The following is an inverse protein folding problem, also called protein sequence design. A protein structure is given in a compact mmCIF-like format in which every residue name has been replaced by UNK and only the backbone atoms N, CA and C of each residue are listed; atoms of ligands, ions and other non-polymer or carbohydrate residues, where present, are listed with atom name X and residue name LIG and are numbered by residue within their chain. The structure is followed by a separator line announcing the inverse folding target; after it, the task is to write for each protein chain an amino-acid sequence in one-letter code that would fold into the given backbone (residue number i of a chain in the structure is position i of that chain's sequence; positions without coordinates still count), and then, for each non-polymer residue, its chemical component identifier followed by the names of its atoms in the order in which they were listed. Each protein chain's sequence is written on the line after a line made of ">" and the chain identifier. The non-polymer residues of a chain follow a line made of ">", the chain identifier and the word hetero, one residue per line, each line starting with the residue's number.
data_IF_960432015304
#
_entry.id   IF_960432015304
#
_cell.length_a   1.000
_cell.length_b   1.000
_cell.length_c   1.000
_cell.angle_alpha   90.00
_cell.angle_beta   90.00
_cell.angle_gamma   90.00
#
_symmetry.space_group_name_H-M   'P 1'
#
loop_
_entity.id
_entity.type
_entity.pdbx_description
1 polymer ?
#
# COMPACT_ATOMS: atom_id res chain seq x y z
N UNK A 1 1.62 -20.03 -31.87
CA UNK A 1 0.48 -19.48 -32.28
C UNK A 1 -1.21 -20.36 -31.99
N UNK A 2 -1.07 -21.17 -32.88
CA UNK A 2 -2.09 -22.29 -32.85
C UNK A 2 -2.53 -22.83 -31.46
N UNK A 3 -1.81 -22.91 -30.62
CA UNK A 3 -2.21 -23.21 -29.46
C UNK A 3 -3.01 -21.72 -28.77
N UNK A 4 -2.67 -20.84 -28.41
CA UNK A 4 -2.77 -20.07 -27.67
C UNK A 4 -4.15 -19.24 -28.35
N UNK A 5 -4.03 -19.38 -30.06
CA UNK A 5 -5.58 -19.42 -30.15
C UNK A 5 -6.71 -20.30 -29.99
N UNK A 6 -6.38 -21.38 -29.92
CA UNK A 6 -7.34 -22.26 -28.86
C UNK A 6 -7.79 -22.08 -27.77
N UNK A 7 -6.88 -21.45 -26.51
CA UNK A 7 -6.71 -21.37 -25.49
C UNK A 7 -8.09 -20.19 -25.59
N UNK A 8 -7.49 -18.80 -26.15
CA UNK A 8 -8.08 -17.69 -26.09
C UNK A 8 -9.39 -17.88 -26.71
N UNK A 9 -9.98 -18.70 -27.37
CA UNK A 9 -11.37 -19.08 -28.05
C UNK A 9 -12.42 -19.71 -26.87
N UNK A 10 -11.18 -20.75 -26.28
CA UNK A 10 -12.24 -21.17 -25.36
C UNK A 10 -12.43 -20.39 -23.59
N UNK A 11 -11.16 -19.67 -23.51
CA UNK A 11 -11.20 -18.71 -22.58
C UNK A 11 -12.48 -17.96 -22.60
N UNK A 12 -12.79 -17.07 -23.71
CA UNK A 12 -13.60 -16.15 -24.29
C UNK A 12 -15.17 -16.52 -24.64
N UNK A 13 -15.03 -17.88 -24.71
CA UNK A 13 -16.82 -18.91 -24.40
C UNK A 13 -17.29 -18.54 -23.52
N UNK A 14 -16.67 -18.33 -22.08
CA UNK A 14 -16.77 -19.02 -20.97
C UNK A 14 -16.62 -17.55 -20.20
N UNK A 15 -17.78 -17.51 -18.81
CA UNK A 15 -17.46 -16.00 -17.50
C UNK A 15 -16.12 -16.61 -17.15
N UNK A 16 -15.82 -15.34 -16.66
CA UNK A 16 -14.40 -15.45 -15.69
C UNK A 16 -14.51 -16.83 -15.03
N UNK A 17 -15.38 -16.71 -14.40
CA UNK A 17 -15.43 -17.55 -12.79
C UNK A 17 -15.37 -18.78 -13.45
N UNK A 18 -16.10 -19.44 -14.44
CA UNK A 18 -16.05 -20.50 -14.76
C UNK A 18 -14.52 -21.17 -15.25
N UNK A 19 -13.77 -20.14 -16.45
CA UNK A 19 -12.51 -20.46 -16.82
C UNK A 19 -11.76 -20.65 -15.38
N UNK A 20 -11.50 -19.88 -14.66
CA UNK A 20 -11.09 -19.92 -13.01
C UNK A 20 -11.23 -21.37 -12.43
N UNK A 21 -12.50 -21.70 -12.23
CA UNK A 21 -13.29 -23.15 -11.64
C UNK A 21 -12.44 -23.94 -12.34
N UNK A 22 -12.93 -24.45 -13.61
CA UNK A 22 -12.73 -25.79 -14.50
C UNK A 22 -10.64 -25.33 -14.53
N UNK A 23 -9.98 -24.51 -14.71
CA UNK A 23 -8.53 -24.60 -14.57
C UNK A 23 -7.92 -25.05 -13.24
N UNK A 24 -8.79 -24.15 -12.15
CA UNK A 24 -8.01 -25.25 -10.99
C UNK A 24 -8.71 -26.63 -10.39
N UNK A 25 -9.86 -26.58 -10.84
CA UNK A 25 -9.78 -28.45 -11.32
C UNK A 25 -9.14 -29.00 -11.99
N UNK A 26 -8.58 -28.71 -12.92
CA UNK A 26 -7.09 -29.00 -13.64
C UNK A 26 -6.07 -28.99 -12.91
N UNK A 27 -5.53 -28.11 -11.67
CA UNK A 27 -4.45 -28.06 -11.22
C UNK A 27 -4.14 -27.25 -12.17
N UNK A 28 -4.43 -26.76 -12.92
CA UNK A 28 -3.39 -25.14 -14.02
C UNK A 28 -3.63 -23.93 -12.82
N UNK A 29 -2.36 -23.54 -12.72
CA UNK A 29 -2.97 -22.24 -11.93
C UNK A 29 -2.62 -21.13 -12.82
N UNK A 30 -3.64 -20.43 -12.49
CA UNK A 30 -4.42 -19.57 -13.23
C UNK A 30 -5.04 -18.36 -11.89
N UNK A 31 -5.25 -17.32 -12.20
CA UNK A 31 -5.99 -16.34 -11.43
C UNK A 31 -6.47 -14.96 -12.35
N UNK A 32 -7.63 -14.24 -11.43
CA UNK A 32 -8.38 -13.40 -12.47
C UNK A 32 -6.90 -12.29 -12.26
N UNK A 33 -6.96 -10.99 -13.20
CA UNK A 33 -6.22 -10.19 -13.44
C UNK A 33 -7.17 -8.94 -12.22
N UNK A 34 -6.65 -8.60 -10.68
CA UNK A 34 -7.33 -8.09 -9.88
C UNK A 34 -7.03 -6.57 -10.33
N UNK A 35 -8.26 -5.55 -10.64
CA UNK A 35 -8.01 -3.97 -10.06
C UNK A 35 -7.79 -3.50 -8.86
N UNK A 36 -7.41 -2.11 -8.91
CA UNK A 36 -7.34 -1.84 -7.10
C UNK A 36 -8.49 -2.12 -6.66
N UNK A 37 -9.95 -2.01 -6.95
CA UNK A 37 -10.88 -1.66 -6.54
C UNK A 37 -11.25 -3.60 -5.79
N UNK A 38 -10.91 -4.52 -6.63
CA UNK A 38 -11.41 -5.52 -6.73
C UNK A 38 -10.42 -6.11 -5.36
N UNK A 39 -9.04 -5.29 -5.41
CA UNK A 39 -7.92 -5.88 -4.29
C UNK A 39 -9.09 -5.54 -2.77
N UNK A 40 -9.54 -4.09 -2.92
CA UNK A 40 -9.95 -3.79 -1.47
C UNK A 40 -11.47 -4.49 -0.90
N UNK A 41 -11.88 -5.17 -2.11
CA UNK A 41 -12.76 -6.04 -1.64
C UNK A 41 -12.65 -7.50 -1.19
N UNK A 42 -11.68 -7.69 -1.37
CA UNK A 42 -11.30 -8.95 -1.93
C UNK A 42 -11.10 -9.63 -0.13
N UNK A 43 -11.74 -10.97 -0.17
CA UNK A 43 -11.72 -11.74 1.57
C UNK A 43 -10.49 -11.83 1.77
N UNK A 44 -9.39 -12.32 1.32
CA UNK A 44 -8.17 -12.47 1.38
C UNK A 44 -7.08 -11.39 2.04
N UNK A 45 -7.26 -10.48 1.30
CA UNK A 45 -6.44 -9.30 1.07
C UNK A 45 -7.12 -8.24 2.74
N UNK A 46 -8.53 -8.67 2.65
CA UNK A 46 -8.86 -7.95 4.49
C UNK A 46 -8.59 -8.70 5.10
N UNK A 47 -8.88 -9.87 4.97
CA UNK A 47 -8.58 -11.28 6.62
C UNK A 47 -6.90 -11.09 6.60
N UNK A 48 -6.25 -10.38 5.60
CA UNK A 48 -4.93 -10.62 6.32
C UNK A 48 -4.18 -9.10 6.17
N UNK A 49 -5.07 -7.92 6.60
CA UNK A 49 -4.75 -6.62 6.68
C UNK A 49 -4.29 -6.52 5.59
N UNK A 50 -4.00 -6.33 4.33
CA UNK A 50 -3.21 -6.22 3.35
C UNK A 50 -3.56 -4.57 3.08
N UNK A 51 -4.27 -3.88 3.83
CA UNK A 51 -4.70 -2.22 3.70
C UNK A 51 -4.65 -1.91 5.24
N UNK A 52 -3.99 -0.61 5.65
CA UNK A 52 -4.09 0.06 6.72
C UNK A 52 -4.91 1.25 6.65
N UNK A 53 -5.48 1.74 7.73
CA UNK A 53 -6.88 2.91 7.52
C UNK A 53 -5.75 3.84 7.94
N UNK A 54 -5.87 5.06 7.60
CA UNK A 54 -5.17 6.32 7.92
C UNK A 54 -5.95 7.46 7.72
N UNK A 55 -5.21 8.60 8.20
CA UNK A 55 -6.02 9.91 7.34
C UNK A 55 -5.04 10.93 7.20
N UNK A 56 -5.28 11.37 6.46
CA UNK A 56 -4.48 12.33 5.85
C UNK A 56 -4.64 13.71 6.45
N UNK A 57 -3.40 14.98 6.58
CA UNK A 57 -3.81 16.01 7.07
C UNK A 57 -4.72 16.63 7.14
N UNK A 58 -5.54 16.66 5.79
CA UNK A 58 -6.75 17.31 5.55
C UNK A 58 -7.94 16.98 6.33
N UNK A 59 -8.10 15.74 6.92
CA UNK A 59 -9.20 14.88 7.92
C UNK A 59 -9.66 13.92 6.76
N UNK A 60 -8.84 13.83 5.79
CA UNK A 60 -9.55 12.03 4.47
C UNK A 60 -9.23 11.37 5.05
N UNK A 61 -10.42 10.38 4.91
CA UNK A 61 -10.09 8.62 5.28
C UNK A 61 -9.12 8.33 4.14
N UNK A 62 -7.78 7.67 4.42
CA UNK A 62 -6.85 7.26 3.11
C UNK A 62 -6.86 5.45 3.95
N UNK A 63 -6.10 4.88 2.61
CA UNK A 63 -6.17 3.76 2.87
C UNK A 63 -4.74 3.25 1.88
N UNK A 64 -3.32 3.19 3.02
CA UNK A 64 -2.16 2.71 2.95
C UNK A 64 -1.73 1.09 2.79
N UNK A 65 -1.03 0.78 1.82
CA UNK A 65 -0.48 -0.59 1.77
C UNK A 65 -0.19 -1.39 3.66
N UNK A 66 -0.58 -2.08 3.67
CA UNK A 66 -0.36 -3.13 4.97
C UNK A 66 0.89 -3.19 4.69
N UNK A 67 1.54 -3.41 6.23
CA UNK A 67 3.19 -3.82 6.37
C UNK A 67 3.07 -5.44 6.18
N UNK A 68 4.89 -5.34 5.18
CA UNK A 68 4.77 -7.19 4.82
C UNK A 68 6.31 -7.15 4.91
N UNK A 69 6.84 -8.50 5.26
CA UNK A 69 6.30 -9.60 6.01
C UNK A 69 5.35 -9.35 7.07
N UNK A 70 4.74 -10.55 7.46
CA UNK A 70 3.67 -10.44 8.92
C UNK A 70 4.57 -10.89 10.20
N UNK A 71 5.17 -10.74 10.43
CA UNK A 71 6.07 -11.02 11.59
C UNK A 71 5.47 -11.80 12.68
N UNK A 72 5.47 -13.00 13.66
CA UNK A 72 4.52 -13.46 14.18
C UNK A 72 4.80 -12.82 15.87
N UNK A 73 6.63 -12.50 15.85
CA UNK A 73 7.17 -11.75 17.57
C UNK A 73 6.69 -10.46 17.62
N UNK A 74 7.54 -9.82 16.52
CA UNK A 74 7.29 -8.53 15.85
C UNK A 74 6.51 -7.96 15.07
N UNK A 75 5.92 -7.96 15.18
CA UNK A 75 4.25 -6.99 13.86
C UNK A 75 4.47 -5.74 13.74
N UNK A 76 4.92 -5.27 12.78
CA UNK A 76 5.24 -4.04 12.29
C UNK A 76 3.94 -3.35 12.79
N UNK A 77 3.98 -2.12 12.85
CA UNK A 77 3.18 -0.83 13.07
C UNK A 77 3.59 0.35 11.91
N UNK A 78 2.65 1.15 11.93
CA UNK A 78 2.55 2.27 11.28
C UNK A 78 1.85 3.53 11.94
N UNK A 79 2.30 4.60 12.51
CA UNK A 79 2.21 5.28 13.43
C UNK A 79 1.93 6.65 12.80
N UNK A 80 1.98 7.11 11.73
CA UNK A 80 2.06 8.36 10.77
C UNK A 80 1.99 8.37 9.22
N UNK A 81 1.14 9.25 8.74
CA UNK A 81 1.44 9.37 6.97
C UNK A 81 2.45 9.80 6.65
N UNK A 82 3.14 10.63 7.10
CA UNK A 82 4.00 11.70 6.37
C UNK A 82 3.83 12.81 7.51
N UNK A 83 5.55 13.43 7.91
CA UNK A 83 4.73 14.50 8.90
C UNK A 83 4.86 15.75 7.84
N UNK A 84 4.62 16.94 8.31
CA UNK A 84 4.50 18.22 7.17
C UNK A 84 5.67 18.33 7.02
N UNK A 85 6.20 19.36 5.52
CA UNK A 85 7.34 19.73 5.97
C UNK A 85 8.23 20.91 6.68
N UNK A 86 9.05 20.26 7.48
CA UNK A 86 9.53 20.94 8.43
C UNK A 86 9.21 20.88 9.80
N UNK A 87 8.41 19.95 9.95
CA UNK A 87 7.79 19.70 11.15
C UNK A 87 8.51 19.40 12.43
N UNK A 88 9.93 18.28 12.18
CA UNK A 88 10.72 18.17 13.29
C UNK A 88 11.91 19.25 12.61
N UNK A 89 11.97 19.89 12.02
CA UNK A 89 12.87 20.99 12.01
C UNK A 89 13.86 21.18 13.25
N UNK A 90 13.03 21.96 14.26
CA UNK A 90 13.58 22.47 15.59
C UNK A 90 14.12 21.54 16.52
N UNK A 91 13.28 20.65 16.79
CA UNK A 91 13.10 19.41 17.72
C UNK A 91 14.69 18.68 17.52
N UNK A 92 15.09 18.16 15.96
CA UNK A 92 16.26 17.68 15.44
C UNK A 92 16.99 18.73 15.52
N UNK A 93 17.18 20.53 15.23
CA UNK A 93 18.21 21.23 15.71
C UNK A 93 18.65 21.09 16.99
N UNK A 94 17.82 21.18 17.72
CA UNK A 94 17.62 21.11 19.31
C UNK A 94 18.65 20.17 19.73
N UNK A 95 18.08 18.53 19.53
CA UNK A 95 18.82 17.84 19.70
C UNK A 95 20.25 17.82 19.41
N UNK A 96 20.83 18.53 17.90
CA UNK A 96 22.01 18.56 17.66
C UNK A 96 22.59 19.66 18.11
N UNK A 97 22.30 20.00 19.17
CA UNK A 97 23.07 21.49 19.78
C UNK A 97 22.44 22.38 19.57
N UNK A 98 22.22 23.45 18.24
CA UNK A 98 21.60 24.98 17.79
C UNK A 98 20.95 25.04 19.20
N UNK A 99 21.12 26.52 19.50
CA UNK A 99 20.65 27.56 20.29
C UNK A 99 19.08 28.16 19.52
N UNK A 100 18.23 28.63 20.39
CA UNK A 100 17.02 28.61 20.31
C UNK A 100 17.27 30.30 19.15
N UNK A 101 18.43 31.01 19.09
CA UNK A 101 19.33 31.95 18.42
C UNK A 101 19.43 31.53 17.11
N UNK A 102 20.28 30.66 17.04
CA UNK A 102 20.59 29.85 15.63
C UNK A 102 19.40 29.31 14.89
N UNK A 103 18.84 28.48 16.21
CA UNK A 103 17.37 27.48 14.73
C UNK A 103 16.51 29.17 14.29
N UNK A 104 16.14 30.57 14.99
CA UNK A 104 15.38 31.52 14.40
C UNK A 104 16.36 32.11 13.37
N UNK A 105 17.34 31.93 13.47
CA UNK A 105 18.10 32.82 12.22
C UNK A 105 18.03 32.04 10.77
N UNK A 106 18.16 30.35 11.37
CA UNK A 106 17.92 30.16 9.86
C UNK A 106 16.16 29.84 9.36
N UNK A 107 15.24 30.23 10.01
CA UNK A 107 14.10 30.68 9.39
C UNK A 107 14.08 31.95 8.96
N UNK A 108 14.70 32.71 9.07
CA UNK A 108 14.82 34.24 8.42
C UNK A 108 15.56 34.32 7.46
N UNK A 109 16.58 33.67 7.76
CA UNK A 109 17.50 33.72 6.28
C UNK A 109 16.27 32.43 4.96
N UNK A 110 15.66 31.55 5.38
CA UNK A 110 14.84 30.87 4.40
C UNK A 110 16.32 29.66 3.93
N UNK A 111 16.95 29.31 4.99
CA UNK A 111 17.49 27.72 4.71
C UNK A 111 16.85 26.73 5.49
N UNK A 112 15.79 26.93 6.34
CA UNK A 112 15.08 26.23 6.79
C UNK A 112 13.49 26.09 6.62
#
# INVERSE_FOLDING_TARGET
>A
DELYGVIDRWVNALPLEQVVEQLNKAEVPASRIYSAEDMLADPQFLAREMFLKAQLPDGKDFKMPGIVPKLSDTPGSCEWVGPKLGEHNNELLQALGYDALAITRLHEDGAI
#
